data_IF_578193977220
#
_entry.id   IF_578193977220
#
_cell.length_a   1.000
_cell.length_b   1.000
_cell.length_c   1.000
_cell.angle_alpha   90.00
_cell.angle_beta   90.00
_cell.angle_gamma   90.00
#
_symmetry.space_group_name_H-M   'P 1'
#
loop_
_entity.id
_entity.type
_entity.pdbx_description
1 polymer ?
#
# COMPACT_ATOMS: atom_id res chain seq x y z
N UNK A 1 -13.25 -2.38 -20.91
CA UNK A 1 -13.32 -3.17 -19.98
C UNK A 1 -11.89 -3.83 -19.33
N UNK A 2 -10.77 -3.55 -20.45
CA UNK A 2 -9.66 -4.04 -20.07
C UNK A 2 -8.35 -3.25 -20.18
N UNK A 3 -8.65 -1.89 -19.51
CA UNK A 3 -7.27 -1.21 -19.06
C UNK A 3 -6.94 -1.69 -17.62
N UNK A 4 -5.63 -1.56 -18.21
CA UNK A 4 -4.61 -2.27 -16.54
C UNK A 4 -5.25 -1.50 -15.23
N UNK A 5 -5.27 -0.11 -15.34
CA UNK A 5 -5.92 0.95 -14.10
C UNK A 5 -6.75 0.31 -13.86
N UNK A 6 -7.94 0.19 -14.79
CA UNK A 6 -9.31 -0.27 -13.70
C UNK A 6 -8.82 -2.01 -13.20
N UNK A 7 -8.56 -2.87 -14.07
CA UNK A 7 -8.03 -4.15 -13.78
C UNK A 7 -7.04 -3.91 -11.74
N UNK A 8 -6.50 -2.78 -11.95
CA UNK A 8 -5.85 -2.73 -10.42
C UNK A 8 -6.90 -2.35 -9.78
N UNK A 9 -7.93 -1.49 -9.88
CA UNK A 9 -8.75 -1.46 -8.89
C UNK A 9 -9.81 -1.84 -8.74
N UNK A 10 -9.79 -2.83 -9.90
CA UNK A 10 -10.75 -4.54 -9.57
C UNK A 10 -10.16 -4.93 -8.47
N UNK A 11 -8.82 -5.40 -8.53
CA UNK A 11 -8.06 -6.37 -7.54
C UNK A 11 -7.69 -5.52 -5.97
N UNK A 12 -7.81 -4.39 -6.15
CA UNK A 12 -7.94 -3.45 -4.57
C UNK A 12 -9.26 -3.83 -4.16
N UNK A 13 -10.41 -4.00 -5.42
CA UNK A 13 -11.78 -4.27 -4.12
C UNK A 13 -11.80 -5.26 -4.27
N UNK A 14 -11.44 -6.27 -4.51
CA UNK A 14 -11.66 -7.97 -4.51
C UNK A 14 -10.65 -7.39 -3.42
N UNK A 15 -9.94 -7.52 -3.45
CA UNK A 15 -8.88 -7.81 -1.66
C UNK A 15 -9.44 -7.09 -0.85
N UNK A 16 -10.19 -5.87 -0.66
CA UNK A 16 -11.32 -5.66 0.52
C UNK A 16 -12.03 -6.15 0.90
N UNK A 17 -13.01 -7.15 -0.52
CA UNK A 17 -14.13 -8.27 -0.03
C UNK A 17 -13.23 -9.15 0.29
N UNK A 18 -12.11 -9.52 0.42
CA UNK A 18 -11.79 -10.48 1.12
C UNK A 18 -11.38 -11.76 0.02
N UNK A 19 -11.72 -11.44 -1.24
CA UNK A 19 -11.37 -12.18 -2.26
C UNK A 19 -9.76 -12.18 -2.76
N UNK A 20 -8.61 -12.42 -1.56
CA UNK A 20 -7.56 -11.83 -1.22
C UNK A 20 -6.95 -12.97 -2.70
N UNK A 21 -7.21 -14.55 -2.94
CA UNK A 21 -6.43 -15.03 -4.12
C UNK A 21 -6.58 -13.87 -5.21
N UNK A 22 -8.17 -14.16 -5.66
CA UNK A 22 -8.29 -13.25 -6.95
C UNK A 22 -7.73 -11.97 -7.11
N UNK A 23 -7.56 -10.90 -6.22
CA UNK A 23 -7.08 -9.77 -5.96
C UNK A 23 -5.36 -10.45 -6.63
N UNK A 24 -4.77 -10.80 -6.05
CA UNK A 24 -3.04 -11.70 -6.14
C UNK A 24 -2.81 -12.04 -7.25
N UNK A 25 -3.79 -12.56 -8.42
CA UNK A 25 -4.14 -13.20 -9.64
C UNK A 25 -4.39 -12.13 -10.66
N UNK A 26 -5.18 -11.46 -10.30
CA UNK A 26 -5.79 -10.35 -11.13
C UNK A 26 -4.36 -8.85 -11.49
N UNK A 27 -3.54 -8.50 -10.19
CA UNK A 27 -2.54 -7.77 -10.01
C UNK A 27 -1.28 -8.68 -10.98
N UNK A 28 -1.21 -9.74 -10.58
CA UNK A 28 0.19 -10.30 -11.55
C UNK A 28 -0.58 -10.16 -12.80
N UNK A 29 -1.52 -10.60 -12.96
CA UNK A 29 -1.57 -10.31 -15.01
C UNK A 29 -1.66 -9.04 -15.35
N UNK A 30 -1.80 -8.00 -14.54
CA UNK A 30 -1.57 -6.30 -15.01
C UNK A 30 -0.21 -6.26 -15.14
N UNK A 31 0.30 -6.94 -14.11
CA UNK A 31 2.16 -6.68 -13.79
C UNK A 31 2.65 -7.13 -14.80
N UNK A 32 2.59 -8.39 -15.39
CA UNK A 32 3.21 -9.33 -16.31
C UNK A 32 2.74 -9.01 -17.85
N UNK A 33 1.65 -8.81 -17.96
CA UNK A 33 0.98 -7.86 -19.75
C UNK A 33 1.60 -6.30 -19.57
N UNK A 34 1.62 -5.40 -18.20
CA UNK A 34 1.92 -4.44 -18.35
C UNK A 34 3.38 -4.13 -17.95
N UNK A 35 4.59 -4.49 -17.89
CA UNK A 35 5.93 -4.29 -17.38
C UNK A 35 6.03 -2.99 -16.66
N UNK A 36 5.81 -1.61 -17.49
CA UNK A 36 5.79 -0.44 -17.11
C UNK A 36 5.31 0.27 -16.23
N UNK A 37 4.30 -0.53 -15.71
CA UNK A 37 3.31 -0.64 -14.35
C UNK A 37 4.08 -0.83 -13.07
N UNK A 38 5.20 -1.37 -13.12
CA UNK A 38 6.27 -1.96 -12.35
C UNK A 38 5.86 -0.69 -10.75
N UNK A 39 5.44 0.43 -11.05
CA UNK A 39 5.13 0.80 -9.68
C UNK A 39 4.62 0.88 -8.84
N UNK A 40 3.14 -0.03 -9.35
CA UNK A 40 2.18 -0.18 -8.51
C UNK A 40 2.57 -1.94 -8.28
N UNK A 41 3.52 -2.45 -8.00
CA UNK A 41 3.67 -3.51 -7.85
C UNK A 41 3.87 -3.39 -5.57
N UNK A 42 3.99 -2.00 -5.15
CA UNK A 42 3.43 -2.17 -3.48
C UNK A 42 2.16 -2.93 -3.29
N UNK A 43 1.16 -2.73 -4.26
CA UNK A 43 -0.13 -2.95 -3.95
C UNK A 43 -0.03 -4.67 -4.48
N UNK A 44 0.44 -5.39 -4.67
CA UNK A 44 0.57 -6.89 -4.95
C UNK A 44 1.61 -7.00 -3.61
N UNK A 45 2.57 -6.81 -3.32
CA UNK A 45 3.31 -6.45 -1.77
C UNK A 45 2.18 -6.44 -0.78
N UNK A 46 1.38 -6.29 -0.56
CA UNK A 46 0.44 -5.76 0.03
C UNK A 46 -0.27 -6.72 0.24
N UNK A 47 -1.09 -7.32 -1.12
CA UNK A 47 -2.10 -8.59 -1.05
C UNK A 47 -1.43 -9.99 -0.26
N UNK A 48 -0.06 -9.75 -0.88
CA UNK A 48 0.97 -11.08 -0.78
C UNK A 48 1.25 -11.42 0.92
N UNK A 49 1.42 -9.87 1.44
CA UNK A 49 2.04 -9.91 2.78
C UNK A 49 0.49 -10.05 3.98
N UNK A 50 -0.42 -9.72 3.37
CA UNK A 50 -1.65 -9.71 4.04
C UNK A 50 -1.84 -11.65 4.14
N UNK A 51 -1.53 -12.45 3.13
CA UNK A 51 -1.86 -13.83 3.14
C UNK A 51 -0.36 -14.50 3.59
N UNK A 52 0.66 -13.67 4.44
CA UNK A 52 1.93 -15.06 4.60
C UNK A 52 2.59 -15.31 3.67
N UNK A 53 2.16 -14.83 2.22
CA UNK A 53 3.43 -15.06 1.58
C UNK A 53 4.42 -13.95 1.82
N UNK A 54 5.24 -13.27 3.24
CA UNK A 54 6.23 -12.89 3.39
C UNK A 54 7.31 -12.26 2.68
N UNK A 55 8.38 -13.14 1.38
CA UNK A 55 9.32 -13.65 1.15
C UNK A 55 8.89 -12.74 -0.36
N UNK A 56 7.89 -13.10 -0.94
CA UNK A 56 7.21 -12.64 -2.35
C UNK A 56 6.83 -11.40 -1.74
N UNK A 57 5.97 -10.94 -1.08
CA UNK A 57 5.76 -9.47 -0.82
C UNK A 57 6.84 -8.18 -0.61
N UNK A 58 8.12 -8.55 0.00
CA UNK A 58 9.42 -8.37 -0.04
C UNK A 58 10.10 -8.01 -1.11
N UNK A 59 9.80 -9.35 -2.33
CA UNK A 59 10.36 -9.26 -3.43
C UNK A 59 9.64 -8.22 -4.55
N UNK A 60 8.50 -7.75 -3.80
CA UNK A 60 7.78 -6.87 -4.57
C UNK A 60 7.67 -5.49 -4.65
N UNK A 61 8.49 -5.12 -3.45
CA UNK A 61 9.26 -3.97 -2.89
C UNK A 61 10.12 -3.70 -3.74
N UNK A 62 9.81 -3.33 -5.13
CA UNK A 62 11.21 -2.98 -5.82
C UNK A 62 11.85 -1.40 -5.60
N UNK A 63 12.91 -1.72 -6.04
CA UNK A 63 14.36 0.29 -6.11
C UNK A 63 13.00 1.10 -7.35
N UNK A 64 12.28 0.45 -7.89
CA UNK A 64 11.82 0.93 -8.89
C UNK A 64 11.06 1.44 -8.28
N UNK A 65 9.65 0.68 -7.83
CA UNK A 65 8.41 0.91 -7.38
C UNK A 65 9.08 1.87 -6.04
N UNK A 66 10.00 1.89 -5.45
CA UNK A 66 10.04 2.80 -4.59
C UNK A 66 10.35 4.06 -5.02
N UNK A 67 10.97 4.27 -6.17
CA UNK A 67 11.28 5.81 -6.54
C UNK A 67 10.28 6.18 -7.00
N UNK A 68 9.28 4.95 -7.59
CA UNK A 68 7.82 6.20 -8.45
C UNK A 68 6.78 6.59 -7.28
N UNK A 69 6.68 5.69 -5.76
CA UNK A 69 5.92 5.86 -4.32
C UNK A 69 6.87 6.92 -4.29
N UNK A 70 7.88 7.89 -4.35
CA UNK A 70 8.52 8.78 -4.13
C UNK A 70 7.93 9.94 -4.42
N UNK A 71 7.13 9.50 -5.23
CA UNK A 71 6.41 11.02 -6.03
C UNK A 71 4.88 10.87 -5.88
N UNK A 72 4.18 9.71 -5.45
CA UNK A 72 2.46 9.62 -5.51
C UNK A 72 2.05 9.06 -4.23
N UNK A 73 1.74 9.74 -3.95
CA UNK A 73 0.79 10.15 -2.71
C UNK A 73 0.05 8.62 -2.17
N UNK A 74 -0.53 7.75 -3.23
CA UNK A 74 -1.45 6.37 -2.93
C UNK A 74 -0.40 5.71 -2.75
N UNK A 75 0.49 5.70 -4.64
CA UNK A 75 1.72 4.26 -4.33
C UNK A 75 2.97 4.32 -2.49
N UNK A 76 3.01 6.23 -2.24
CA UNK A 76 3.48 6.07 -0.71
C UNK A 76 3.13 5.10 0.67
N UNK A 77 1.51 5.32 0.01
CA UNK A 77 0.47 4.79 1.19
C UNK A 77 0.24 3.28 0.99
N UNK A 78 0.34 2.55 -0.22
CA UNK A 78 0.52 1.32 -0.73
C UNK A 78 1.66 0.55 0.35
N UNK A 79 2.68 1.12 -0.12
CA UNK A 79 4.23 0.51 0.58
C UNK A 79 4.71 0.43 1.92
N UNK A 80 3.89 1.83 2.45
CA UNK A 80 3.64 1.86 3.80
C UNK A 80 2.82 0.63 4.45
N UNK A 81 1.52 0.55 4.29
CA UNK A 81 0.40 -0.56 4.37
C UNK A 81 1.11 -2.10 3.98
N UNK A 82 2.19 -2.28 3.25
CA UNK A 82 2.80 -3.24 2.56
C UNK A 82 3.92 -3.60 3.81
N UNK A 83 4.52 -2.64 3.90
CA UNK A 83 5.28 -2.87 5.32
C UNK A 83 5.07 -3.41 7.09
N UNK A 84 3.65 -2.63 6.66
CA UNK A 84 3.17 -2.86 8.01
C UNK A 84 2.46 -4.02 8.33
N UNK A 85 1.94 -4.84 7.18
CA UNK A 85 1.82 -6.23 7.16
C UNK A 85 2.60 -7.22 6.85
N UNK A 86 4.44 -6.98 6.80
CA UNK A 86 5.45 -7.14 6.85
C UNK A 86 6.39 -7.37 8.23
N UNK A 87 5.63 -6.53 9.33
CA UNK A 87 6.07 -5.75 10.74
C UNK A 87 7.44 -5.16 10.17
N UNK A 88 7.53 -4.03 8.86
CA UNK A 88 8.27 -3.65 9.02
C UNK A 88 7.54 -2.23 9.53
N UNK A 89 8.06 -1.87 11.31
CA UNK A 89 6.92 -0.63 11.33
C UNK A 89 7.75 0.61 11.20
N UNK A 90 9.27 0.79 11.35
CA UNK A 90 9.74 1.94 11.18
C UNK A 90 9.53 2.29 9.17
N UNK A 91 9.49 1.11 8.04
CA UNK A 91 9.86 1.95 7.17
C UNK A 91 7.91 2.16 6.94
N UNK A 92 7.13 1.44 7.61
CA UNK A 92 5.69 1.63 7.60
C UNK A 92 5.36 3.10 7.97
N UNK A 93 5.98 3.56 8.91
CA UNK A 93 5.62 4.92 9.53
C UNK A 93 6.52 5.83 8.79
N UNK A 94 7.79 5.90 8.41
CA UNK A 94 8.25 6.36 7.03
C UNK A 94 7.81 6.55 5.89
N UNK A 95 6.84 5.96 5.22
CA UNK A 95 6.08 5.50 4.06
C UNK A 95 4.89 6.26 3.89
N UNK A 96 4.04 6.24 5.35
CA UNK A 96 3.01 7.12 5.69
C UNK A 96 3.04 8.41 5.55
N UNK A 97 4.19 8.68 6.86
CA UNK A 97 4.27 10.20 6.28
C UNK A 97 4.48 10.68 5.02
N UNK A 98 5.74 9.81 4.62
CA UNK A 98 5.48 10.87 2.97
C UNK A 98 4.44 11.05 2.32
N UNK A 99 3.58 9.72 2.13
CA UNK A 99 2.38 9.72 1.63
C UNK A 99 1.29 10.99 2.13
N UNK A 100 1.49 11.55 3.51
CA UNK A 100 0.61 12.29 4.10
C UNK A 100 1.37 13.72 3.41
N UNK A 101 2.46 13.81 3.27
CA UNK A 101 3.48 15.06 2.94
C UNK A 101 3.22 15.17 1.67
N UNK A 102 2.82 14.39 0.41
CA UNK A 102 2.66 14.24 -0.83
C UNK A 102 0.79 14.77 -0.67
N UNK A 103 0.38 14.68 0.55
CA UNK A 103 -1.07 15.51 0.48
C UNK A 103 -1.82 14.43 0.26
N UNK A 104 -1.84 12.74 1.05
CA UNK A 104 -2.65 11.96 1.28
C UNK A 104 -3.24 12.61 2.65
N UNK A 105 -4.35 13.34 2.91
CA UNK A 105 -4.71 13.29 4.27
C UNK A 105 -6.38 12.45 4.47
N UNK A 106 -6.12 11.60 3.78
CA UNK A 106 -7.01 10.34 4.18
C UNK A 106 -7.37 9.92 5.86
N UNK A 107 -7.38 10.82 6.37
CA UNK A 107 -7.29 10.42 8.25
C UNK A 107 -8.72 9.41 8.34
N UNK A 108 -9.50 9.19 8.18
CA UNK A 108 -10.70 8.55 8.56
C UNK A 108 -10.32 6.72 8.20
N UNK A 109 -9.58 6.74 6.44
CA UNK A 109 -9.10 5.71 6.06
C UNK A 109 -8.04 5.33 6.81
N UNK A 110 -7.14 5.94 6.98
CA UNK A 110 -5.46 5.55 8.35
C UNK A 110 -6.28 4.93 9.20
N UNK A 111 -7.04 5.71 9.86
CA UNK A 111 -7.97 5.14 11.20
C UNK A 111 -8.76 4.07 11.51
N UNK A 112 -9.17 3.26 10.04
CA UNK A 112 -9.44 2.25 10.46
C UNK A 112 -9.32 1.14 9.24
N UNK A 113 -7.84 1.16 8.49
CA UNK A 113 -7.58 0.74 7.67
C UNK A 113 -6.38 -0.64 8.58
N UNK A 114 -6.96 -1.81 8.53
CA UNK A 114 -6.58 -2.86 9.49
C UNK A 114 -5.11 -3.34 8.88
N UNK A 115 -4.45 -2.76 7.81
CA UNK A 115 -3.50 -3.16 7.20
C UNK A 115 -2.11 -1.74 7.91
N UNK A 116 -2.95 -1.28 8.41
CA UNK A 116 -2.21 -0.36 9.37
C UNK A 116 -1.94 -0.84 11.22
N UNK A 117 -2.56 -1.62 11.54
CA UNK A 117 -3.03 -2.25 12.81
C UNK A 117 -1.56 -2.51 13.58
N UNK A 118 -0.38 -3.01 12.84
CA UNK A 118 0.62 -3.69 13.37
C UNK A 118 1.69 -2.12 13.83
N UNK A 119 1.41 -0.48 13.52
CA UNK A 119 2.07 0.58 13.40
C UNK A 119 0.78 1.34 14.54
N UNK A 120 -0.52 1.13 14.30
CA UNK A 120 -1.63 1.79 14.93
C UNK A 120 -1.31 2.44 16.45
N UNK A 121 -0.73 1.95 17.19
CA UNK A 121 -0.42 2.16 18.74
C UNK A 121 0.74 3.09 19.18
N UNK A 122 1.70 3.00 17.65
CA UNK A 122 3.32 3.68 17.71
C UNK A 122 2.90 4.88 17.64
N UNK A 123 4.08 6.10 18.43
CA UNK A 123 3.99 7.55 19.23
C UNK A 123 3.87 8.20 17.81
N UNK A 124 4.70 7.81 17.07
CA UNK A 124 4.81 8.37 15.42
C UNK A 124 3.20 8.20 14.53
N UNK A 125 2.34 7.29 14.80
CA UNK A 125 1.59 7.07 14.19
C UNK A 125 0.37 8.52 14.52
N UNK A 126 0.18 8.40 16.12
CA UNK A 126 -0.99 9.10 16.76
C UNK A 126 0.00 10.67 16.31
N UNK A 127 0.81 11.09 16.26
CA UNK A 127 1.33 12.82 16.31
C UNK A 127 0.75 12.30 14.29
N UNK A 128 1.08 11.70 13.52
CA UNK A 128 0.47 11.60 12.24
C UNK A 128 -0.59 12.17 12.25
N UNK A 129 -1.50 11.71 12.80
CA UNK A 129 -3.06 11.74 12.17
C UNK A 129 -3.81 12.91 13.47
N UNK A 130 -3.06 13.44 14.26
CA UNK A 130 -3.08 14.35 14.65
C UNK A 130 -2.82 15.47 13.58
N UNK A 131 -1.72 15.52 13.24
CA UNK A 131 -0.91 16.60 11.89
C UNK A 131 -1.76 17.10 11.28
N UNK A 132 -2.43 15.91 10.63
CA UNK A 132 -3.39 15.67 9.65
C UNK A 132 -5.33 16.44 10.07
N UNK A 133 -5.66 16.00 11.48
CA UNK A 133 -6.61 16.92 11.77
C UNK A 133 -6.18 17.97 12.08
N UNK A 134 -5.28 18.92 12.47
CA UNK A 134 -5.30 20.29 12.90
C UNK A 134 -4.70 20.93 11.32
N UNK A 135 -4.82 20.31 10.11
CA UNK A 135 -4.45 20.93 9.17
C UNK A 135 -5.27 21.21 7.98
N UNK A 136 -6.80 20.37 8.76
CA UNK A 136 -8.09 20.37 8.34
C UNK A 136 -9.04 21.63 8.52
#
# INVERSE_FOLDING_TARGET
PNHPLIKTFRARILFYHGEVNKAIATMREVLEENPHLEGMRPILSLMLASKGETEEARANITERALQMARADHDMAYWTASAYALLGEKENALDWLERAIKLGNENLEWFERDKNLDSIRNEQRFRDLMEQIKQNS
#
